data_IF_683062884990
#
_entry.id   IF_683062884990
#
_cell.length_a   1.000
_cell.length_b   1.000
_cell.length_c   1.000
_cell.angle_alpha   90.00
_cell.angle_beta   90.00
_cell.angle_gamma   90.00
#
_symmetry.space_group_name_H-M   'P 1'
#
loop_
_entity.id
_entity.type
_entity.pdbx_description
1 polymer ?
#
# COMPACT_ATOMS: atom_id res chain seq x y z
N UNK A 1 -4.75 8.34 -7.33
CA UNK A 1 -3.97 8.63 -6.29
C UNK A 1 -2.40 8.31 -6.38
N UNK A 2 -2.19 7.84 -6.90
CA UNK A 2 -0.02 7.90 -7.15
C UNK A 2 -0.10 9.35 -7.86
N UNK A 3 -0.67 9.68 -8.82
CA UNK A 3 -0.46 11.17 -9.89
C UNK A 3 -0.74 12.19 -8.80
N UNK A 4 -2.34 12.25 -7.87
CA UNK A 4 -2.64 13.13 -7.38
C UNK A 4 -2.27 13.40 -6.20
N UNK A 5 -1.63 12.45 -5.00
CA UNK A 5 -1.23 12.27 -3.99
C UNK A 5 0.16 11.56 -3.70
N UNK A 6 1.53 12.38 -3.56
CA UNK A 6 2.62 12.01 -3.75
C UNK A 6 2.94 11.08 -2.64
N UNK A 7 2.06 11.67 -1.34
CA UNK A 7 2.01 10.97 -0.06
C UNK A 7 2.32 9.02 -0.35
N UNK A 8 1.13 9.04 -1.44
CA UNK A 8 0.90 7.55 -1.59
C UNK A 8 1.67 6.61 -2.24
N UNK A 9 2.78 7.55 -2.62
CA UNK A 9 3.81 7.00 -3.50
C UNK A 9 4.85 6.50 -2.29
N UNK A 10 5.34 6.99 -1.18
CA UNK A 10 6.16 7.08 -0.16
C UNK A 10 5.50 5.91 1.45
N UNK A 11 4.39 6.02 1.71
CA UNK A 11 3.75 5.59 2.40
C UNK A 11 2.86 4.39 2.55
N UNK A 12 2.67 3.28 2.75
CA UNK A 12 2.14 2.39 3.04
C UNK A 12 0.69 2.23 3.41
N UNK A 13 0.66 2.66 4.80
CA UNK A 13 -0.70 2.83 5.36
C UNK A 13 -1.00 4.12 4.89
N UNK A 14 -0.96 5.28 4.28
CA UNK A 14 -1.34 6.03 3.78
C UNK A 14 -2.09 5.76 2.28
N UNK A 15 -1.46 4.92 1.53
CA UNK A 15 -1.97 4.29 0.05
C UNK A 15 -3.20 3.22 0.76
N UNK A 16 -2.78 2.20 1.63
CA UNK A 16 -3.78 1.31 1.88
C UNK A 16 -5.11 2.24 2.27
N UNK A 17 -5.13 2.96 3.11
CA UNK A 17 -6.49 3.96 3.67
C UNK A 17 -6.72 4.66 2.20
N UNK A 18 -6.01 5.14 1.36
CA UNK A 18 -6.61 5.86 0.36
C UNK A 18 -7.38 4.89 -0.26
N UNK A 19 -6.52 3.95 -0.82
CA UNK A 19 -7.79 2.71 -1.77
C UNK A 19 -8.66 2.01 -0.74
N UNK A 20 -8.47 2.19 0.53
CA UNK A 20 -9.87 1.35 0.92
C UNK A 20 -10.98 2.27 1.36
N UNK A 21 -10.79 3.83 1.26
CA UNK A 21 -11.57 4.56 1.55
C UNK A 21 -12.35 4.39 -0.06
N UNK A 22 -11.61 4.58 -1.21
CA UNK A 22 -12.14 5.07 -2.35
C UNK A 22 -12.70 3.85 -2.66
N UNK A 23 -12.48 2.13 -2.57
CA UNK A 23 -13.30 1.04 -2.76
C UNK A 23 -14.47 0.67 -1.86
N UNK A 24 -14.42 1.46 -0.52
CA UNK A 24 -15.52 1.74 0.46
C UNK A 24 -16.40 2.12 -0.07
N UNK A 25 -15.99 3.76 -0.63
CA UNK A 25 -17.47 4.72 -0.96
C UNK A 25 -17.96 3.78 -2.37
N UNK A 26 -17.30 3.58 -2.98
CA UNK A 26 -17.81 2.72 -4.15
C UNK A 26 -18.52 1.63 -3.97
N UNK A 27 -18.27 0.72 -2.78
CA UNK A 27 -19.28 -0.18 -2.38
C UNK A 27 -20.38 0.46 -1.01
N UNK A 28 -20.25 1.52 -1.06
CA UNK A 28 -21.41 1.86 0.05
C UNK A 28 -20.95 1.63 1.43
N UNK A 29 -19.90 1.64 1.63
CA UNK A 29 -19.23 1.47 2.78
C UNK A 29 -18.52 2.59 3.27
N UNK A 30 -18.53 2.91 4.38
CA UNK A 30 -17.92 4.44 4.76
C UNK A 30 -16.74 3.08 6.07
N UNK A 31 -15.69 3.89 5.49
CA UNK A 31 -14.47 2.96 6.20
C UNK A 31 -13.90 4.11 7.53
N UNK A 32 -14.26 5.16 7.45
CA UNK A 32 -13.66 6.40 7.97
C UNK A 32 -14.54 6.30 9.38
N UNK A 33 -15.74 5.82 9.51
CA UNK A 33 -16.89 5.40 10.36
C UNK A 33 -16.78 4.34 10.91
N UNK A 34 -15.97 3.12 10.33
CA UNK A 34 -15.48 2.11 10.98
C UNK A 34 -14.52 2.20 11.91
N UNK A 35 -14.79 0.99 12.55
CA UNK A 35 -13.82 0.89 14.38
C UNK A 35 -12.54 0.10 13.45
N UNK A 36 -11.65 0.33 14.10
CA UNK A 36 -10.51 -0.38 13.16
C UNK A 36 -10.36 -1.89 13.03
N UNK A 37 -11.04 -2.58 15.05
CA UNK A 37 -11.71 -4.31 14.50
C UNK A 37 -12.47 -5.04 13.85
N UNK A 38 -13.43 -4.33 13.40
CA UNK A 38 -14.67 -4.01 12.51
C UNK A 38 -14.47 -3.96 11.39
N UNK A 39 -13.61 -3.50 10.63
CA UNK A 39 -12.69 -3.20 9.47
C UNK A 39 -11.70 -4.64 8.73
N UNK A 40 -10.63 -4.53 9.90
CA UNK A 40 -10.02 -5.71 10.00
C UNK A 40 -10.44 -7.04 9.63
N UNK A 41 -11.02 -7.30 10.81
CA UNK A 41 -11.99 -8.61 10.78
C UNK A 41 -13.32 -8.83 9.42
N UNK A 42 -13.56 -7.62 8.64
CA UNK A 42 -14.60 -8.14 7.50
C UNK A 42 -14.10 -7.56 6.53
N UNK A 43 -12.77 -7.67 6.07
CA UNK A 43 -12.15 -6.79 5.24
C UNK A 43 -12.45 -7.79 3.98
N UNK A 44 -12.27 -8.89 4.15
CA UNK A 44 -12.77 -9.74 2.86
C UNK A 44 -14.36 -10.39 2.58
N UNK A 45 -14.99 -9.81 3.40
CA UNK A 45 -16.84 -9.88 3.55
C UNK A 45 -17.05 -8.71 2.47
N UNK A 46 -16.03 -7.52 2.21
CA UNK A 46 -16.30 -6.08 1.77
C UNK A 46 -15.46 -6.18 0.16
N UNK A 47 -14.62 -7.19 -0.01
CA UNK A 47 -14.16 -7.52 -0.82
C UNK A 47 -13.25 -6.45 -1.15
N UNK A 48 -12.64 -6.43 -0.19
CA UNK A 48 -11.23 -4.75 0.11
C UNK A 48 -10.08 -6.04 -0.07
N UNK A 49 -9.20 -6.19 -1.56
CA UNK A 49 -7.67 -6.51 -1.67
C UNK A 49 -7.15 -6.50 -0.09
N UNK A 50 -5.79 -7.29 -0.22
CA UNK A 50 -5.10 -7.78 1.06
C UNK A 50 -4.45 -6.03 0.87
N UNK A 51 -3.32 -6.15 1.84
CA UNK A 51 -2.75 -4.84 1.65
C UNK A 51 -1.43 -5.45 0.99
N UNK A 52 -0.87 -6.40 0.82
CA UNK A 52 -0.03 -6.55 -0.14
C UNK A 52 -0.26 -6.78 -1.59
N UNK A 53 -1.54 -7.08 -1.92
CA UNK A 53 -1.70 -7.18 -3.66
C UNK A 53 -2.33 -5.29 -4.07
N UNK A 54 -2.38 -4.69 -2.47
CA UNK A 54 -2.28 -2.87 -3.07
C UNK A 54 -0.59 -2.73 -3.33
N UNK A 55 0.23 -3.16 -2.42
CA UNK A 55 1.74 -2.96 -2.34
C UNK A 55 2.12 -3.48 -3.65
N UNK A 56 2.40 -4.43 -4.24
CA UNK A 56 2.48 -5.23 -5.54
C UNK A 56 2.26 -4.63 -6.59
N UNK A 57 0.39 -4.12 -6.68
CA UNK A 57 -0.03 -3.08 -7.75
C UNK A 57 0.71 -1.52 -7.75
N UNK A 58 1.03 -1.19 -6.58
CA UNK A 58 2.26 0.18 -6.60
C UNK A 58 3.26 -0.13 -6.96
N UNK A 59 3.79 -0.87 -6.60
CA UNK A 59 5.56 -1.49 -7.52
C UNK A 59 5.45 -1.61 -8.73
N UNK A 60 4.23 -2.10 -9.26
CA UNK A 60 4.21 -2.40 -10.97
C UNK A 60 4.04 -1.14 -11.40
N UNK A 61 2.85 -0.35 -11.08
CA UNK A 61 2.60 0.79 -11.85
C UNK A 61 4.48 1.98 -11.35
N UNK A 62 4.97 2.23 -10.85
CA UNK A 62 5.94 2.67 -10.37
C UNK A 62 6.85 2.18 -11.16
N UNK A 63 7.10 0.36 -11.35
CA UNK A 63 8.37 0.16 -12.31
C UNK A 63 7.93 0.57 -13.91
N UNK A 64 6.86 0.59 -14.55
CA UNK A 64 6.48 1.47 -15.69
C UNK A 64 6.11 2.61 -15.60
N UNK A 65 6.29 3.49 -14.76
CA UNK A 65 6.17 5.34 -14.59
C UNK A 65 7.10 5.98 -13.93
N UNK A 66 8.40 5.86 -14.36
CA UNK A 66 9.11 6.00 -13.09
C UNK A 66 9.36 7.48 -12.35
N UNK A 67 8.55 8.49 -12.95
CA UNK A 67 8.13 9.91 -12.06
C UNK A 67 6.90 9.59 -11.20
N UNK A 68 6.61 8.92 -10.70
CA UNK A 68 5.34 8.13 -9.81
C UNK A 68 6.36 7.08 -8.33
N UNK A 69 7.35 6.93 -8.53
CA UNK A 69 8.44 6.48 -7.92
C UNK A 69 8.53 7.10 -6.55
N UNK A 70 8.81 6.69 -5.90
CA UNK A 70 9.00 7.76 -4.20
C UNK A 70 10.46 8.06 -4.19
N UNK A 71 10.35 9.22 -2.99
CA UNK A 71 11.58 9.87 -3.05
C UNK A 71 12.61 9.37 -2.84
N UNK A 72 13.90 9.39 -3.66
CA UNK A 72 14.76 8.54 -3.37
C UNK A 72 15.35 8.07 -2.00
N UNK A 73 14.59 8.95 -0.77
CA UNK A 73 15.28 8.56 0.59
C UNK A 73 14.66 7.33 0.77
N UNK A 74 13.37 7.22 0.37
CA UNK A 74 12.33 6.03 1.14
C UNK A 74 12.65 4.67 -0.04
N UNK A 75 12.99 4.92 -1.41
CA UNK A 75 13.84 4.12 -2.04
C UNK A 75 14.96 3.51 -1.99
N UNK A 76 15.69 4.22 -1.33
CA UNK A 76 17.38 3.39 -1.13
C UNK A 76 16.85 2.59 0.77
N UNK A 77 15.70 3.47 1.27
CA UNK A 77 15.49 2.15 2.68
C UNK A 77 15.47 1.28 2.35
N UNK A 78 13.98 1.16 1.59
CA UNK A 78 13.79 -0.06 0.69
C UNK A 78 14.24 -1.03 0.04
N UNK A 79 15.33 -0.50 -0.40
CA UNK A 79 16.67 -1.42 -1.14
C UNK A 79 17.42 -2.50 -0.12
N UNK A 80 17.72 -0.83 0.80
CA UNK A 80 18.64 -1.60 2.37
C UNK A 80 17.51 -2.67 2.95
N UNK A 81 16.43 -2.65 3.04
CA UNK A 81 15.23 -3.52 4.10
C UNK A 81 15.35 -4.87 3.41
N UNK A 82 15.51 -4.93 1.37
CA UNK A 82 15.53 -5.89 0.78
C UNK A 82 16.43 -6.67 0.92
N UNK A 83 17.77 -5.97 1.40
CA UNK A 83 18.68 -6.88 1.26
C UNK A 83 19.16 -7.64 2.82
N UNK A 84 18.39 -6.70 3.80
CA UNK A 84 18.49 -7.42 5.12
C UNK A 84 17.90 -8.41 4.81
N UNK A 85 16.51 -8.72 4.37
CA UNK A 85 15.58 -9.98 4.45
C UNK A 85 15.74 -10.89 3.36
N UNK A 86 16.54 -10.85 2.63
CA UNK A 86 17.41 -11.40 1.67
C UNK A 86 18.25 -12.42 2.34
N UNK A 87 18.98 -11.55 2.84
CA UNK A 87 20.18 -12.27 3.27
C UNK A 87 19.85 -13.30 4.78
N UNK A 88 18.96 -12.39 5.76
CA UNK A 88 18.59 -13.47 6.80
C UNK A 88 17.41 -14.77 6.04
N UNK A 89 16.41 -14.51 4.92
CA UNK A 89 15.78 -15.95 4.06
C UNK A 89 17.32 -16.47 4.17
N UNK A 90 18.40 -16.29 3.45
CA UNK A 90 19.33 -17.14 3.04
C UNK A 90 20.35 -17.93 4.01
N UNK A 91 19.92 -17.19 5.80
CA UNK A 91 20.45 -17.83 6.57
C UNK A 91 21.76 -17.14 6.81
N UNK A 92 22.57 -16.17 6.35
CA UNK A 92 23.66 -14.82 6.84
C UNK A 92 23.62 -14.54 7.45
#
# INVERSE_FOLDING_TARGET
MLKTQPRARNSDNYLYYCVYAFLGRQKGINVEAMSMPRFFLNMSKYGLPSTETIRRARQKIQADNPELCGSSTVEGRRMMNKEVFRDYARGQ
#
